data_IF_985697796612
#
_entry.id   IF_985697796612
#
_cell.length_a   1.000
_cell.length_b   1.000
_cell.length_c   1.000
_cell.angle_alpha   90.00
_cell.angle_beta   90.00
_cell.angle_gamma   90.00
#
_symmetry.space_group_name_H-M   'P 1'
#
loop_
_entity.id
_entity.type
_entity.pdbx_description
1 polymer ?
#
# COMPACT_ATOMS: atom_id res chain seq x y z
N UNK A 1 6.88 -5.31 -38.60
CA UNK A 1 7.73 -6.46 -38.31
C UNK A 1 8.77 -6.14 -37.04
N UNK A 2 8.38 -5.60 -35.91
CA UNK A 2 9.35 -5.35 -35.27
C UNK A 2 9.53 -6.42 -34.05
N UNK A 3 10.69 -6.48 -34.24
CA UNK A 3 11.12 -8.15 -33.05
C UNK A 3 10.07 -7.17 -31.42
N UNK A 4 10.04 -7.98 -30.53
CA UNK A 4 9.50 -8.23 -28.77
C UNK A 4 10.68 -9.01 -28.64
N UNK A 5 11.56 -9.51 -28.07
CA UNK A 5 12.25 -10.10 -27.78
C UNK A 5 12.87 -8.96 -26.37
N UNK A 6 12.87 -9.44 -25.59
CA UNK A 6 13.73 -8.70 -24.32
C UNK A 6 12.86 -9.02 -22.65
N UNK A 7 13.25 -9.58 -21.92
CA UNK A 7 14.68 -9.71 -21.23
C UNK A 7 14.10 -10.52 -19.96
N UNK A 8 14.42 -11.66 -20.08
CA UNK A 8 15.16 -12.42 -18.52
C UNK A 8 16.45 -11.97 -18.43
N UNK A 9 17.14 -11.24 -17.36
CA UNK A 9 18.31 -10.83 -17.27
C UNK A 9 19.43 -11.84 -17.42
N UNK A 10 20.22 -11.58 -18.82
CA UNK A 10 21.54 -12.20 -18.79
C UNK A 10 22.16 -11.95 -17.36
N UNK A 11 22.76 -12.78 -16.37
CA UNK A 11 23.70 -12.48 -15.31
C UNK A 11 24.51 -13.43 -15.38
N UNK A 12 25.90 -13.04 -16.54
CA UNK A 12 26.80 -14.23 -16.67
C UNK A 12 27.45 -14.64 -15.11
N UNK A 13 27.28 -15.69 -14.95
CA UNK A 13 27.98 -16.26 -13.32
C UNK A 13 28.50 -17.72 -13.59
N UNK A 14 29.43 -18.09 -14.06
CA UNK A 14 30.14 -19.74 -14.39
C UNK A 14 29.59 -20.37 -13.02
N UNK A 15 28.41 -20.97 -13.05
CA UNK A 15 28.33 -22.38 -12.07
C UNK A 15 27.22 -23.10 -12.52
N UNK A 16 27.55 -24.32 -13.47
CA UNK A 16 26.40 -25.12 -13.75
C UNK A 16 25.52 -26.12 -12.61
N UNK A 17 24.70 -25.43 -12.77
CA UNK A 17 23.23 -26.50 -12.22
C UNK A 17 21.99 -25.47 -12.59
N UNK A 18 21.53 -26.75 -13.34
CA UNK A 18 20.31 -26.87 -14.20
C UNK A 18 19.04 -25.81 -14.00
N UNK A 19 19.13 -24.96 -14.88
CA UNK A 19 18.31 -23.92 -15.34
C UNK A 19 17.55 -24.62 -16.20
N UNK A 20 16.58 -24.47 -15.43
CA UNK A 20 14.83 -24.95 -16.92
C UNK A 20 14.85 -23.68 -17.55
N UNK A 21 14.35 -24.08 -18.83
CA UNK A 21 14.91 -23.35 -19.89
C UNK A 21 13.74 -21.56 -19.07
N UNK A 22 13.88 -20.09 -19.28
CA UNK A 22 13.59 -19.21 -19.27
C UNK A 22 11.87 -18.59 -20.05
N UNK A 23 11.72 -19.62 -21.41
CA UNK A 23 10.51 -19.34 -21.78
C UNK A 23 9.57 -19.88 -21.26
N UNK A 24 9.73 -21.22 -19.74
CA UNK A 24 8.63 -21.40 -19.49
C UNK A 24 8.13 -20.84 -18.28
N UNK A 25 8.92 -20.05 -17.85
CA UNK A 25 7.98 -18.79 -17.18
C UNK A 25 7.51 -17.75 -17.68
N UNK A 26 7.82 -17.49 -18.72
CA UNK A 26 6.96 -16.07 -19.30
C UNK A 26 5.46 -17.04 -19.87
N UNK A 27 4.98 -18.27 -19.86
CA UNK A 27 4.18 -18.73 -20.54
C UNK A 27 3.15 -19.01 -19.28
N UNK A 28 3.73 -18.99 -18.36
CA UNK A 28 2.69 -19.14 -16.96
C UNK A 28 1.91 -17.50 -16.59
N UNK A 29 3.21 -16.94 -16.26
CA UNK A 29 2.58 -15.37 -16.26
C UNK A 29 1.59 -14.70 -17.46
N UNK A 30 2.30 -15.02 -18.40
CA UNK A 30 0.58 -14.98 -19.41
C UNK A 30 -0.59 -15.54 -19.45
N UNK A 31 -0.82 -16.83 -19.23
CA UNK A 31 -1.77 -17.44 -18.35
C UNK A 31 -2.62 -16.71 -17.52
N UNK A 32 -2.02 -16.11 -16.17
CA UNK A 32 -2.34 -15.76 -15.53
C UNK A 32 -3.05 -14.60 -15.76
N UNK A 33 -2.09 -13.52 -16.23
CA UNK A 33 -2.62 -12.51 -17.11
C UNK A 33 -3.47 -12.59 -18.57
N UNK A 34 -3.97 -13.53 -18.65
CA UNK A 34 -5.15 -14.09 -19.88
C UNK A 34 -6.78 -13.99 -18.81
N UNK A 35 -6.55 -14.81 -17.62
CA UNK A 35 -7.46 -15.28 -16.62
C UNK A 35 -7.84 -13.58 -15.98
N UNK A 36 -7.09 -12.90 -15.69
CA UNK A 36 -6.74 -11.59 -15.20
C UNK A 36 -7.74 -10.74 -15.91
N UNK A 37 -7.56 -10.94 -17.37
CA UNK A 37 -8.22 -10.02 -18.73
C UNK A 37 -9.59 -10.10 -18.91
N UNK A 38 -9.98 -11.60 -18.79
CA UNK A 38 -10.81 -12.10 -19.27
C UNK A 38 -12.39 -12.59 -17.80
N UNK A 39 -11.49 -12.59 -16.90
CA UNK A 39 -12.22 -13.19 -15.74
C UNK A 39 -12.44 -14.61 -15.78
N UNK A 40 -12.83 -15.48 -14.66
CA UNK A 40 -12.58 -17.05 -14.52
C UNK A 40 -14.05 -17.53 -15.45
N UNK A 41 -15.49 -16.73 -15.35
CA UNK A 41 -16.52 -17.17 -15.47
C UNK A 41 -17.47 -16.08 -15.95
N UNK A 42 -16.51 -15.53 -16.74
CA UNK A 42 -17.28 -14.40 -17.66
C UNK A 42 -18.46 -13.54 -16.71
N UNK A 43 -18.16 -13.73 -14.99
CA UNK A 43 -19.21 -12.82 -14.34
C UNK A 43 -18.24 -12.04 -13.40
N UNK A 44 -17.27 -12.16 -13.61
CA UNK A 44 -16.21 -11.68 -12.32
C UNK A 44 -15.60 -10.02 -13.66
N UNK A 45 -14.89 -8.95 -12.80
CA UNK A 45 -14.68 -7.97 -12.91
C UNK A 45 -13.05 -7.95 -13.95
N UNK A 46 -12.96 -7.68 -14.98
CA UNK A 46 -11.30 -7.83 -15.09
C UNK A 46 -10.40 -7.33 -14.53
N UNK A 47 -9.18 -7.90 -13.81
CA UNK A 47 -8.29 -7.41 -13.04
C UNK A 47 -7.40 -6.35 -14.22
N UNK A 48 -6.43 -5.61 -13.68
CA UNK A 48 -5.25 -5.25 -14.59
C UNK A 48 -3.55 -6.20 -14.39
N UNK A 49 -3.20 -6.19 -15.20
CA UNK A 49 -2.20 -7.82 -15.70
C UNK A 49 -1.31 -7.52 -14.23
N UNK A 50 -0.72 -8.45 -13.74
CA UNK A 50 0.43 -8.46 -12.74
C UNK A 50 1.70 -8.15 -13.98
N UNK A 51 2.26 -7.34 -13.17
CA UNK A 51 4.05 -7.44 -13.75
C UNK A 51 4.85 -8.12 -12.99
N UNK A 52 6.17 -8.49 -13.91
CA UNK A 52 6.77 -9.98 -13.24
C UNK A 52 7.72 -8.73 -12.15
N UNK A 53 8.27 -9.47 -11.19
CA UNK A 53 9.18 -9.07 -10.04
C UNK A 53 10.03 -9.79 -9.50
N UNK A 54 11.44 -10.06 -9.78
CA UNK A 54 12.67 -10.88 -9.48
C UNK A 54 12.42 -11.36 -7.96
N UNK A 55 12.41 -10.53 -7.21
CA UNK A 55 12.18 -11.11 -5.95
C UNK A 55 11.08 -11.82 -5.84
N UNK A 56 10.33 -12.07 -6.41
CA UNK A 56 8.99 -12.85 -6.13
C UNK A 56 9.38 -13.77 -6.50
N UNK A 57 10.24 -14.00 -7.74
CA UNK A 57 10.52 -15.26 -8.99
C UNK A 57 11.86 -16.27 -7.63
N UNK A 58 12.53 -15.31 -6.84
CA UNK A 58 13.06 -15.94 -5.78
C UNK A 58 12.10 -16.44 -4.27
N UNK A 59 10.85 -16.13 -4.34
CA UNK A 59 9.77 -16.27 -3.56
C UNK A 59 9.36 -17.51 -3.83
N UNK A 60 9.19 -17.60 -5.16
CA UNK A 60 8.50 -18.71 -5.43
C UNK A 60 9.36 -20.06 -5.51
N UNK A 61 11.07 -19.69 -6.17
CA UNK A 61 11.67 -20.24 -6.24
C UNK A 61 11.62 -21.43 -5.01
N UNK A 62 11.99 -20.58 -3.49
CA UNK A 62 12.09 -20.89 -2.22
C UNK A 62 11.00 -21.37 -1.64
N UNK A 63 9.54 -21.35 -1.92
CA UNK A 63 8.21 -21.89 -2.03
C UNK A 63 8.57 -23.82 -2.70
N UNK A 64 9.33 -23.72 -3.73
CA UNK A 64 9.64 -24.66 -4.17
C UNK A 64 10.60 -26.07 -3.46
N UNK A 65 11.19 -25.07 -2.69
CA UNK A 65 12.13 -25.53 -1.54
C UNK A 65 11.37 -26.29 -0.41
N UNK A 66 10.39 -26.15 -0.17
CA UNK A 66 9.06 -26.07 1.45
C UNK A 66 9.32 -24.97 2.08
N UNK A 67 9.77 -23.85 1.73
CA UNK A 67 10.06 -22.84 2.43
C UNK A 67 8.70 -22.44 2.68
N UNK A 68 8.05 -21.80 3.55
CA UNK A 68 6.71 -20.86 3.75
C UNK A 68 6.81 -19.56 2.77
N UNK A 69 5.57 -18.97 2.92
CA UNK A 69 5.38 -17.72 2.39
C UNK A 69 5.89 -16.43 3.13
N UNK A 70 5.82 -16.37 4.07
CA UNK A 70 6.43 -15.65 5.04
C UNK A 70 8.01 -15.37 4.74
N UNK A 71 8.66 -16.79 5.29
CA UNK A 71 10.01 -16.73 5.35
C UNK A 71 10.69 -16.30 4.15
N UNK A 72 9.22 -16.91 2.81
CA UNK A 72 10.50 -17.08 1.55
C UNK A 72 10.72 -15.44 0.70
N UNK A 73 9.25 -14.51 1.57
CA UNK A 73 9.26 -13.46 1.34
C UNK A 73 10.53 -12.05 1.87
N UNK A 74 10.46 -12.82 3.32
CA UNK A 74 11.34 -12.37 4.48
C UNK A 74 12.93 -12.21 3.70
N UNK A 75 13.57 -13.54 3.13
CA UNK A 75 14.72 -14.11 2.47
C UNK A 75 14.94 -13.17 1.00
N UNK A 76 13.80 -13.00 0.53
CA UNK A 76 13.82 -12.66 -0.78
C UNK A 76 14.04 -10.94 -0.80
N UNK A 77 13.88 -10.53 0.54
CA UNK A 77 13.71 -8.96 0.77
C UNK A 77 12.49 -8.08 0.27
N UNK A 78 11.67 -8.85 -0.02
CA UNK A 78 10.14 -8.77 -0.57
C UNK A 78 9.60 -7.72 0.39
N UNK A 79 8.78 -6.66 0.32
CA UNK A 79 7.84 -5.89 1.37
C UNK A 79 6.70 -5.56 0.43
N UNK A 80 5.76 -6.45 1.23
CA UNK A 80 4.32 -6.27 0.82
C UNK A 80 3.45 -5.89 1.55
N UNK A 81 2.11 -5.30 0.77
CA UNK A 81 0.93 -5.50 1.73
C UNK A 81 0.03 -6.65 2.27
N UNK A 82 -0.27 -7.28 1.28
CA UNK A 82 -0.50 -8.67 0.69
C UNK A 82 0.22 -9.37 -0.08
N UNK A 83 -0.17 -10.93 0.17
CA UNK A 83 0.54 -11.51 -0.51
C UNK A 83 0.01 -12.99 -0.74
N UNK A 84 -0.29 -13.90 -1.77
CA UNK A 84 -0.83 -15.19 -1.89
C UNK A 84 0.68 -16.10 -2.57
N UNK A 85 0.85 -17.09 -2.33
CA UNK A 85 0.82 -18.44 -2.92
C UNK A 85 0.51 -19.59 -3.26
N UNK A 86 0.50 -19.65 -4.50
CA UNK A 86 -0.14 -21.64 -5.12
C UNK A 86 0.97 -22.13 -6.00
N UNK A 87 0.35 -23.59 -5.82
CA UNK A 87 1.66 -24.80 -6.38
C UNK A 87 0.59 -25.25 -7.54
N UNK A 88 1.05 -25.57 -8.72
CA UNK A 88 0.03 -26.40 -10.23
C UNK A 88 0.94 -27.21 -10.37
N UNK A 89 0.37 -28.78 -9.90
CA UNK A 89 1.25 -29.81 -10.79
C UNK A 89 0.66 -30.00 -12.09
N UNK A 90 1.50 -31.38 -12.57
CA UNK A 90 1.17 -31.86 -13.94
C UNK A 90 1.12 -30.69 -14.23
N UNK A 91 1.95 -29.73 -14.56
CA UNK A 91 1.62 -28.42 -15.37
C UNK A 91 2.74 -29.05 -17.08
N UNK A 92 1.17 -29.15 -18.21
CA UNK A 92 1.71 -29.55 -19.87
C UNK A 92 3.10 -28.76 -20.03
N UNK A 93 4.15 -28.99 -21.04
CA UNK A 93 5.24 -28.43 -21.34
C UNK A 93 4.81 -26.85 -22.19
N UNK A 94 3.71 -27.13 -22.72
CA UNK A 94 3.17 -25.59 -23.49
C UNK A 94 3.00 -24.76 -22.35
N UNK A 95 2.93 -24.83 -21.04
CA UNK A 95 2.70 -24.40 -19.71
C UNK A 95 0.96 -23.85 -19.69
N UNK A 96 0.21 -24.26 -20.59
CA UNK A 96 -1.49 -23.89 -20.60
C UNK A 96 -2.08 -24.59 -19.51
N UNK A 97 -1.76 -23.38 -18.46
CA UNK A 97 -2.61 -23.73 -17.13
C UNK A 97 -3.95 -22.51 -16.67
N UNK A 98 -4.53 -22.03 -17.95
CA UNK A 98 -5.83 -21.56 -17.38
C UNK A 98 -6.88 -21.78 -16.65
N UNK A 99 -7.15 -23.08 -17.30
CA UNK A 99 -8.34 -23.37 -17.09
C UNK A 99 -8.30 -24.18 -15.30
N UNK A 100 -7.06 -24.35 -14.85
CA UNK A 100 -6.98 -24.79 -13.46
C UNK A 100 -6.74 -23.36 -12.58
N UNK A 101 -6.32 -22.72 -13.24
CA UNK A 101 -5.91 -21.32 -12.69
C UNK A 101 -7.52 -20.29 -12.53
N UNK A 102 -8.38 -20.69 -12.99
CA UNK A 102 -10.08 -20.19 -13.30
C UNK A 102 -10.28 -20.60 -12.26
N UNK A 103 -10.35 -21.92 -11.95
CA UNK A 103 -11.42 -23.14 -11.69
C UNK A 103 -10.71 -23.27 -9.65
N UNK A 104 -9.39 -23.01 -9.62
CA UNK A 104 -9.10 -23.16 -8.04
C UNK A 104 -8.87 -22.00 -7.50
N UNK A 105 -8.17 -20.89 -8.14
CA UNK A 105 -7.50 -19.79 -8.03
C UNK A 105 -8.22 -18.67 -8.24
N UNK A 106 -8.99 -18.40 -8.88
CA UNK A 106 -9.77 -17.41 -9.64
C UNK A 106 -9.47 -16.09 -8.63
N UNK A 107 -10.36 -16.48 -7.68
CA UNK A 107 -10.47 -14.80 -6.04
C UNK A 107 -9.10 -13.97 -6.00
N UNK A 108 -8.36 -15.48 -6.07
CA UNK A 108 -6.80 -14.63 -5.49
C UNK A 108 -6.15 -14.17 -7.22
N UNK A 109 -6.56 -14.48 -8.14
CA UNK A 109 -6.09 -13.96 -9.50
C UNK A 109 -6.33 -13.11 -9.73
N UNK A 110 -7.98 -12.72 -9.62
CA UNK A 110 -8.70 -11.51 -10.39
C UNK A 110 -8.63 -10.20 -9.33
N UNK A 111 -8.13 -10.43 -8.24
CA UNK A 111 -7.91 -9.57 -6.61
C UNK A 111 -7.44 -8.24 -7.63
N UNK A 112 -7.97 -7.25 -7.21
CA UNK A 112 -6.86 -6.14 -8.11
C UNK A 112 -5.92 -5.34 -7.26
N UNK A 113 -5.69 -6.30 -6.01
CA UNK A 113 -4.99 -5.43 -5.13
C UNK A 113 -3.26 -5.67 -5.48
N UNK A 114 -3.39 -7.33 -6.01
CA UNK A 114 -2.23 -7.72 -6.58
C UNK A 114 -1.93 -6.71 -7.82
N UNK A 115 -0.52 -6.45 -7.89
CA UNK A 115 -0.15 -5.55 -8.67
C UNK A 115 1.45 -6.60 -9.62
N UNK A 116 2.18 -7.48 -8.51
CA UNK A 116 2.90 -8.43 -9.02
C UNK A 116 3.19 -9.82 -9.03
N UNK A 117 3.87 -10.57 -9.62
CA UNK A 117 4.12 -11.84 -9.87
C UNK A 117 5.47 -12.23 -9.74
N UNK A 118 5.61 -13.47 -9.31
CA UNK A 118 6.72 -14.19 -9.33
C UNK A 118 6.71 -15.76 -9.97
N UNK A 119 7.31 -16.59 -10.19
CA UNK A 119 7.20 -17.56 -10.24
C UNK A 119 8.58 -18.21 -10.77
N UNK A 120 8.18 -19.85 -10.55
CA UNK A 120 9.25 -21.53 -10.55
C UNK A 120 8.95 -22.07 -11.23
N UNK A 121 9.13 -23.28 -11.95
CA UNK A 121 8.86 -23.78 -12.39
C UNK A 121 10.02 -25.09 -12.15
N UNK A 122 9.60 -26.35 -11.96
CA UNK A 122 10.89 -27.29 -11.54
C UNK A 122 9.94 -28.58 -12.38
N UNK A 123 10.04 -29.23 -13.42
CA UNK A 123 9.67 -30.57 -14.13
C UNK A 123 7.68 -29.91 -14.41
N UNK A 124 6.86 -30.57 -14.01
CA UNK A 124 5.80 -30.79 -14.25
C UNK A 124 4.78 -29.64 -13.04
N UNK A 125 5.70 -28.64 -12.28
CA UNK A 125 5.06 -28.24 -10.92
C UNK A 125 5.57 -26.87 -11.33
N UNK A 126 4.93 -25.99 -11.23
CA UNK A 126 5.21 -24.39 -11.09
C UNK A 126 4.45 -23.78 -9.47
N UNK A 127 5.16 -22.69 -9.32
CA UNK A 127 5.02 -22.23 -8.13
C UNK A 127 4.64 -20.55 -8.39
N UNK A 128 4.09 -20.19 -7.98
CA UNK A 128 3.26 -18.65 -8.42
C UNK A 128 3.14 -18.14 -6.96
N UNK A 129 4.03 -16.59 -6.70
CA UNK A 129 3.70 -15.59 -5.77
C UNK A 129 2.92 -14.67 -6.33
N UNK A 130 2.09 -14.17 -5.66
CA UNK A 130 1.09 -12.81 -5.89
C UNK A 130 1.56 -11.88 -4.72
N UNK A 131 1.77 -10.74 -5.14
CA UNK A 131 1.69 -9.88 -4.15
C UNK A 131 1.02 -8.38 -4.61
N UNK A 132 0.64 -7.28 -3.68
CA UNK A 132 0.74 -6.18 -3.32
C UNK A 132 1.67 -5.53 -2.91
N UNK A 133 2.57 -4.53 -3.78
CA UNK A 133 3.49 -4.29 -3.19
C UNK A 133 3.60 -3.22 -2.00
N UNK A 134 4.58 -2.86 -1.40
CA UNK A 134 4.72 -1.91 -0.27
C UNK A 134 4.88 -0.76 -0.95
N UNK A 135 4.56 -0.09 -1.28
CA UNK A 135 5.29 1.35 -2.41
C UNK A 135 4.53 2.49 -1.31
N UNK A 136 5.30 3.12 -0.34
CA UNK A 136 4.74 4.27 0.78
C UNK A 136 5.11 5.34 -0.07
N UNK A 137 4.98 6.57 -0.13
CA UNK A 137 5.46 7.99 -0.69
C UNK A 137 6.77 8.12 0.19
N UNK A 138 7.76 8.29 -1.13
CA UNK A 138 9.47 8.53 -0.34
C UNK A 138 9.28 9.78 0.73
N UNK A 139 10.16 9.94 1.47
CA UNK A 139 10.43 10.77 2.52
C UNK A 139 10.46 12.57 1.93
N UNK A 140 11.04 12.83 0.71
CA UNK A 140 11.18 14.00 -0.17
C UNK A 140 10.16 14.40 -0.33
N UNK A 141 8.92 13.62 -0.71
CA UNK A 141 8.09 13.79 -0.74
C UNK A 141 6.67 14.85 -0.02
N UNK A 142 7.33 14.90 1.21
CA UNK A 142 6.47 15.39 2.11
C UNK A 142 5.53 16.57 1.76
N UNK A 143 6.18 17.40 1.27
CA UNK A 143 5.39 18.87 0.69
C UNK A 143 4.41 18.56 -0.37
N UNK A 144 4.72 17.63 -1.22
CA UNK A 144 3.78 17.22 -1.95
C UNK A 144 2.80 16.63 -1.46
N UNK A 145 2.74 15.45 -0.74
CA UNK A 145 1.37 14.77 -0.38
C UNK A 145 1.00 16.14 0.62
N UNK A 146 1.71 16.38 1.44
CA UNK A 146 0.85 17.17 2.40
C UNK A 146 0.18 18.47 1.47
N UNK A 147 0.56 18.89 0.38
CA UNK A 147 -0.59 19.37 -0.37
C UNK A 147 -1.43 18.72 -0.82
N UNK A 148 -1.53 17.58 -1.14
CA UNK A 148 -2.83 16.71 -1.90
C UNK A 148 -3.76 16.45 -0.65
N UNK A 149 -3.24 16.04 0.51
CA UNK A 149 -3.83 16.12 1.98
C UNK A 149 -4.76 17.17 1.83
N UNK A 150 -3.72 18.69 1.90
CA UNK A 150 -5.04 19.86 1.74
C UNK A 150 -6.24 20.01 1.16
N UNK A 151 -5.74 20.08 -0.13
CA UNK A 151 -6.64 20.03 -1.41
C UNK A 151 -7.35 19.41 -1.19
N UNK A 152 -7.67 17.64 -0.94
CA UNK A 152 -8.54 16.70 -0.84
C UNK A 152 -9.47 17.11 0.42
N UNK A 153 -8.95 17.88 1.81
CA UNK A 153 -9.82 17.97 2.49
C UNK A 153 -10.44 19.08 2.38
N UNK A 154 -10.45 20.16 1.87
CA UNK A 154 -10.74 21.34 0.89
C UNK A 154 -12.04 20.79 0.17
N UNK A 155 -11.72 19.90 -0.49
CA UNK A 155 -12.66 19.92 -1.46
C UNK A 155 -13.52 18.85 -0.80
N UNK A 156 -13.41 17.72 0.48
CA UNK A 156 -14.65 17.63 1.38
C UNK A 156 -15.08 18.86 2.17
N UNK A 157 -14.61 19.66 2.60
CA UNK A 157 -14.86 20.75 3.36
C UNK A 157 -16.11 21.69 2.46
N UNK A 158 -15.53 21.64 1.46
CA UNK A 158 -16.48 22.40 0.57
C UNK A 158 -18.14 21.92 0.36
N UNK A 159 -18.45 21.30 0.33
CA UNK A 159 -19.82 20.37 0.76
C UNK A 159 -20.03 20.12 1.92
N UNK A 160 -21.37 20.01 2.60
CA UNK A 160 -21.78 19.14 3.55
C UNK A 160 -22.02 18.13 3.33
N UNK A 161 -21.68 17.41 4.77
CA UNK A 161 -21.53 15.91 4.34
C UNK A 161 -22.38 15.18 5.83
N UNK A 162 -22.52 14.01 5.95
CA UNK A 162 -22.64 13.27 7.34
C UNK A 162 -21.72 12.65 7.96
N UNK A 163 -20.87 12.70 8.84
CA UNK A 163 -19.53 11.81 9.49
C UNK A 163 -20.50 11.29 10.85
N UNK A 164 -20.68 9.90 10.36
CA UNK A 164 -21.35 9.10 10.85
C UNK A 164 -23.22 9.46 10.86
N UNK A 165 -24.05 9.65 12.30
CA UNK A 165 -25.11 10.33 12.59
C UNK A 165 -25.10 11.21 12.52
N UNK A 166 -23.97 12.82 12.91
CA UNK A 166 -24.52 13.98 12.82
C UNK A 166 -23.74 14.20 11.30
N UNK A 167 -24.61 15.22 11.10
CA UNK A 167 -24.98 16.23 9.81
C UNK A 167 -23.56 17.27 9.93
N UNK A 168 -22.70 17.64 8.90
CA UNK A 168 -21.80 18.81 9.32
C UNK A 168 -22.62 19.79 7.40
N UNK A 169 -22.50 20.96 7.95
CA UNK A 169 -22.14 21.92 6.94
C UNK A 169 -20.91 22.22 6.22
N UNK A 170 -20.77 22.45 4.64
CA UNK A 170 -20.00 23.10 3.97
C UNK A 170 -18.97 24.16 5.41
N UNK A 171 -17.56 24.43 5.17
CA UNK A 171 -16.65 24.96 6.42
C UNK A 171 -15.74 25.25 5.51
N UNK A 172 -15.19 26.44 5.61
CA UNK A 172 -14.18 27.31 5.00
C UNK A 172 -12.80 26.23 5.21
N UNK A 173 -12.22 26.63 4.41
CA UNK A 173 -10.81 25.82 3.88
C UNK A 173 -9.76 26.07 4.52
N UNK A 174 -9.46 24.82 5.01
CA UNK A 174 -8.14 25.24 5.98
C UNK A 174 -6.99 25.23 5.21
N UNK A 175 -5.88 26.09 5.96
CA UNK A 175 -4.66 26.68 5.05
C UNK A 175 -3.68 25.85 6.15
N UNK A 176 -2.26 25.40 4.94
CA UNK A 176 -1.22 24.75 5.90
C UNK A 176 -0.68 26.48 7.25
N UNK A 177 -0.39 25.34 7.76
CA UNK A 177 0.77 25.86 8.98
C UNK A 177 1.84 24.97 9.24
N UNK A 178 2.91 25.73 8.96
CA UNK A 178 4.75 24.86 9.18
C UNK A 178 4.47 24.67 10.73
N UNK A 179 3.85 25.31 11.04
CA UNK A 179 4.12 24.84 12.66
C UNK A 179 3.64 23.22 13.46
N UNK A 180 2.13 23.36 13.01
CA UNK A 180 1.31 22.38 13.26
C UNK A 180 1.71 20.78 12.29
N UNK A 181 2.66 21.22 10.70
CA UNK A 181 3.35 20.31 9.78
C UNK A 181 4.71 19.88 10.85
N UNK A 182 5.35 20.74 11.03
CA UNK A 182 6.47 20.44 12.41
C UNK A 182 5.86 19.08 13.25
N UNK A 183 4.54 19.40 14.24
CA UNK A 183 4.41 18.55 14.77
C UNK A 183 4.04 17.24 14.83
N UNK A 184 2.83 17.36 13.12
CA UNK A 184 2.71 16.06 12.58
C UNK A 184 3.90 15.31 12.12
N UNK A 185 4.62 15.89 12.00
CA UNK A 185 5.98 15.05 11.25
C UNK A 185 6.95 14.44 12.07
N UNK A 186 6.79 15.07 13.91
CA UNK A 186 7.71 14.76 14.20
C UNK A 186 6.87 13.88 15.06
N UNK A 187 5.26 13.74 15.25
CA UNK A 187 4.45 12.85 16.06
C UNK A 187 4.65 11.18 14.73
N UNK A 188 3.98 11.77 13.69
CA UNK A 188 4.19 10.45 12.58
C UNK A 188 5.79 10.09 12.59
N UNK A 189 7.27 10.35 12.62
CA UNK A 189 7.75 9.70 13.10
C UNK A 189 7.91 8.54 14.37
N UNK A 190 7.62 9.45 16.10
CA UNK A 190 7.70 9.00 16.93
C UNK A 190 7.07 7.41 16.54
N UNK A 191 5.61 7.71 16.62
CA UNK A 191 5.08 6.38 16.02
C UNK A 191 5.36 5.17 15.37
N UNK A 192 6.23 5.79 13.74
CA UNK A 192 7.22 4.84 13.26
C UNK A 192 7.74 4.06 13.71
N UNK A 193 8.51 4.52 14.30
CA UNK A 193 10.26 4.24 14.64
C UNK A 193 9.83 3.46 16.19
N UNK A 194 8.38 3.69 17.03
CA UNK A 194 8.31 2.54 18.13
C UNK A 194 7.16 1.94 17.47
N UNK A 195 6.59 2.23 16.69
CA UNK A 195 5.60 1.00 15.98
C UNK A 195 4.29 0.81 17.09
N UNK A 196 3.82 2.56 17.09
CA UNK A 196 2.20 2.27 17.81
C UNK A 196 1.93 3.72 17.43
N UNK A 197 0.53 3.32 17.50
CA UNK A 197 -0.70 4.52 16.86
C UNK A 197 -1.68 4.43 17.84
N UNK A 198 -1.19 5.71 18.99
CA UNK A 198 -2.49 6.48 19.86
C UNK A 198 -2.39 8.01 19.85
N UNK A 199 -3.23 8.60 20.30
CA UNK A 199 -3.20 10.04 20.62
C UNK A 199 -2.07 10.85 21.54
N UNK A 200 -1.96 9.65 22.64
CA UNK A 200 -1.27 10.10 23.75
C UNK A 200 0.11 9.54 23.61
N UNK A 201 0.95 10.13 23.45
CA UNK A 201 2.41 10.26 22.98
C UNK A 201 2.73 9.43 23.90
N UNK A 202 4.13 8.43 23.73
CA UNK A 202 5.30 8.15 24.71
C UNK A 202 5.50 8.55 25.81
N UNK A 203 5.98 9.97 25.71
CA UNK A 203 6.34 10.87 27.09
C UNK A 203 4.76 11.29 27.46
N UNK A 204 3.83 10.44 27.69
CA UNK A 204 2.52 10.80 27.83
C UNK A 204 2.03 12.11 27.02
N UNK A 205 2.13 12.92 26.30
CA UNK A 205 1.36 14.08 25.79
C UNK A 205 1.12 13.99 24.99
N UNK A 206 -0.28 14.92 24.84
CA UNK A 206 -1.60 15.02 24.45
C UNK A 206 -1.50 15.58 22.89
N UNK A 207 -2.13 15.58 21.75
CA UNK A 207 -2.08 16.50 20.77
C UNK A 207 -1.81 18.12 21.40
N UNK A 208 -2.74 18.66 22.15
CA UNK A 208 -2.69 20.08 22.69
C UNK A 208 -1.38 20.03 23.39
N UNK A 209 -0.51 19.70 24.04
CA UNK A 209 0.51 19.52 24.88
C UNK A 209 1.54 19.47 23.56
N UNK A 210 1.55 18.57 22.38
CA UNK A 210 2.61 18.73 21.66
C UNK A 210 2.26 20.06 20.61
N UNK A 211 1.73 20.49 20.15
CA UNK A 211 1.10 21.81 19.44
C UNK A 211 1.82 22.91 20.35
N UNK A 212 0.79 22.97 21.45
CA UNK A 212 1.73 23.96 22.04
C UNK A 212 3.24 24.47 22.51
N UNK A 213 3.73 23.09 22.48
CA UNK A 213 5.19 23.25 22.86
C UNK A 213 6.10 23.36 21.51
N UNK A 214 4.97 23.51 20.08
CA UNK A 214 6.13 24.30 19.08
C UNK A 214 5.87 25.39 19.12
N UNK A 215 4.97 26.11 19.93
CA UNK A 215 4.91 27.44 20.04
C UNK A 215 3.71 27.88 18.99
N UNK A 216 2.49 26.87 18.79
CA UNK A 216 1.42 27.55 18.24
C UNK A 216 0.52 27.93 19.11
N UNK A 217 0.29 29.16 18.45
CA UNK A 217 -0.79 30.07 19.55
C UNK A 217 -2.34 29.59 19.10
N UNK A 218 -3.10 28.95 20.13
CA UNK A 218 -4.78 28.14 19.65
C UNK A 218 -5.68 28.92 20.80
N UNK A 219 -6.53 28.51 19.93
CA UNK A 219 -8.38 28.58 20.31
C UNK A 219 -8.40 27.50 20.65
N UNK A 220 -8.57 26.33 19.27
CA UNK A 220 -9.39 24.82 19.63
C UNK A 220 -8.33 24.03 18.67
N UNK A 221 -7.41 22.88 18.75
CA UNK A 221 -6.77 22.28 18.60
C UNK A 221 -7.29 20.61 17.95
N UNK A 222 -7.06 20.04 17.41
CA UNK A 222 -7.49 18.69 16.89
C UNK A 222 -6.60 17.55 15.92
N UNK A 223 -6.71 16.32 16.26
CA UNK A 223 -5.35 15.40 15.60
C UNK A 223 -6.35 14.41 14.94
N UNK A 224 -6.00 13.77 13.75
CA UNK A 224 -6.66 12.72 13.07
C UNK A 224 -4.86 11.89 12.64
N UNK A 225 -5.07 10.44 12.71
CA UNK A 225 -3.81 9.60 12.89
C UNK A 225 -4.26 8.57 11.98
N UNK A 226 -4.11 8.24 10.92
CA UNK A 226 -3.91 6.51 10.68
C UNK A 226 -2.29 5.71 10.26
N UNK A 227 -2.72 4.82 9.78
CA UNK A 227 -1.23 3.83 9.30
C UNK A 227 -1.74 2.70 8.70
N UNK A 228 -0.96 2.50 7.65
CA UNK A 228 -1.15 1.37 6.71
C UNK A 228 -1.94 1.62 5.42
N UNK A 229 -2.22 2.69 5.14
CA UNK A 229 -2.36 3.17 3.85
C UNK A 229 -1.31 4.27 3.66
N UNK A 230 -0.84 3.99 2.35
CA UNK A 230 0.35 4.19 1.48
C UNK A 230 -0.03 5.83 0.42
N UNK A 231 -1.48 6.38 0.30
CA UNK A 231 -1.04 7.48 -0.43
C UNK A 231 -2.00 8.69 0.37
N UNK A 232 -2.00 9.82 -0.40
CA UNK A 232 -2.90 11.11 -0.07
C UNK A 232 -4.39 10.72 0.38
N UNK A 233 -4.70 10.14 -0.87
CA UNK A 233 -6.65 9.85 -1.60
C UNK A 233 -6.15 8.96 -0.37
N UNK A 234 -5.81 7.54 -0.06
CA UNK A 234 -6.59 6.53 0.91
C UNK A 234 -6.68 6.93 2.18
N UNK A 235 -5.43 8.58 2.55
CA UNK A 235 -5.70 8.26 4.12
C UNK A 235 -6.71 9.08 4.56
N UNK A 236 -7.33 10.35 3.45
CA UNK A 236 -8.45 11.35 3.80
C UNK A 236 -8.97 10.57 3.32
N UNK A 237 -9.66 9.41 2.45
CA UNK A 237 -10.69 8.53 2.32
C UNK A 237 -10.97 7.89 3.73
N UNK A 238 -10.40 7.20 4.52
CA UNK A 238 -10.50 6.77 5.19
C UNK A 238 -10.74 7.49 6.16
N UNK A 239 -9.95 8.99 6.65
CA UNK A 239 -10.54 9.26 7.60
C UNK A 239 -12.02 10.20 7.70
N UNK A 240 -12.50 10.57 6.27
CA UNK A 240 -14.02 10.56 6.06
C UNK A 240 -14.51 9.55 5.85
N UNK A 241 -14.00 8.66 5.83
CA UNK A 241 -15.09 6.86 6.31
C UNK A 241 -15.28 6.60 7.84
N UNK A 242 -14.66 7.49 8.54
CA UNK A 242 -14.27 7.00 10.37
C UNK A 242 -15.33 8.40 10.90
N UNK A 243 -16.25 7.92 11.63
CA UNK A 243 -17.16 9.37 11.88
C UNK A 243 -16.55 10.20 12.84
N UNK A 244 -15.62 10.01 13.98
CA UNK A 244 -14.91 10.78 14.55
C UNK A 244 -13.28 11.75 13.34
N UNK A 245 -12.83 11.09 12.49
CA UNK A 245 -11.94 11.66 12.23
C UNK A 245 -12.39 12.66 11.11
N UNK A 246 -13.84 12.51 10.22
CA UNK A 246 -14.34 13.09 9.64
C UNK A 246 -15.12 14.23 10.06
N UNK A 247 -15.32 13.81 11.64
CA UNK A 247 -15.96 14.98 12.60
C UNK A 247 -14.94 16.53 12.29
N UNK A 248 -13.69 15.66 13.13
CA UNK A 248 -12.22 16.91 12.75
C UNK A 248 -12.18 17.33 11.44
N UNK A 249 -12.28 16.83 10.20
CA UNK A 249 -11.82 17.17 9.24
C UNK A 249 -13.26 18.07 8.91
N UNK A 250 -14.31 17.72 8.61
CA UNK A 250 -15.36 18.85 9.16
C UNK A 250 -15.64 20.10 10.06
N UNK A 251 -14.91 19.99 11.13
CA UNK A 251 -15.20 20.73 11.95
C UNK A 251 -15.09 22.69 11.38
N UNK A 252 -16.07 23.30 11.40
CA UNK A 252 -16.18 24.61 11.27
C UNK A 252 -15.18 25.39 11.83
N UNK A 253 -14.86 25.22 13.20
CA UNK A 253 -13.81 26.09 13.85
C UNK A 253 -12.32 26.26 13.49
N UNK A 254 -11.50 25.06 12.88
CA UNK A 254 -10.79 24.90 12.60
C UNK A 254 -10.33 25.80 11.32
N UNK A 255 -8.93 26.03 11.25
CA UNK A 255 -8.09 27.17 10.53
C UNK A 255 -7.34 26.75 9.58
N UNK A 256 -6.42 26.04 10.36
CA UNK A 256 -5.32 25.68 9.77
C UNK A 256 -4.95 23.98 10.20
N UNK A 257 -3.95 23.93 8.99
CA UNK A 257 -4.09 22.58 9.34
C UNK A 257 -2.14 22.01 9.10
N UNK A 258 -1.69 21.25 9.51
CA UNK A 258 -0.44 20.43 9.00
C UNK A 258 -0.68 19.08 9.34
N UNK A 259 -0.10 18.11 7.99
CA UNK A 259 -0.11 17.22 7.71
C UNK A 259 1.70 16.50 7.47
N UNK A 260 1.98 15.33 7.99
CA UNK A 260 2.94 14.27 7.82
C UNK A 260 2.72 13.27 7.78
N UNK A 261 3.52 12.16 7.11
CA UNK A 261 3.74 10.75 7.22
C UNK A 261 5.39 10.19 7.68
N UNK A 262 5.43 9.40 8.54
CA UNK A 262 6.39 8.41 8.11
C UNK A 262 6.78 7.15 8.19
N UNK A 263 7.76 6.24 7.52
CA UNK A 263 7.67 4.94 7.49
C UNK A 263 8.07 4.08 7.96
N UNK A 264 8.35 2.90 8.14
CA UNK A 264 8.86 2.08 9.08
C UNK A 264 8.03 0.72 7.92
N UNK A 265 9.32 0.14 6.95
CA UNK A 265 9.37 -1.06 6.26
C UNK A 265 8.81 -1.89 7.26
N UNK A 266 9.50 -2.13 8.33
CA UNK A 266 9.97 -3.44 9.08
C UNK A 266 8.30 -3.97 10.24
N UNK A 267 7.70 -2.94 10.10
CA UNK A 267 6.27 -2.50 11.29
C UNK A 267 4.99 -3.21 10.15
N UNK A 268 4.24 -3.67 10.48
CA UNK A 268 2.96 -4.50 9.40
C UNK A 268 2.45 -3.08 9.04
N UNK A 269 2.15 -1.96 10.07
CA UNK A 269 1.23 -0.68 9.37
C UNK A 269 2.11 0.18 8.39
N UNK A 270 3.52 0.15 8.39
CA UNK A 270 4.29 0.51 7.60
C UNK A 270 4.53 1.82 7.29
N UNK A 271 3.28 2.87 7.27
CA UNK A 271 3.52 4.14 6.94
C UNK A 271 2.17 4.56 8.32
N UNK A 272 2.60 5.59 8.85
CA UNK A 272 2.58 6.61 9.75
C UNK A 272 2.04 7.95 9.38
N UNK A 273 0.49 8.56 9.97
CA UNK A 273 0.01 9.42 9.33
C UNK A 273 -0.42 10.29 10.93
N UNK A 274 -0.15 11.66 11.31
CA UNK A 274 -0.85 12.52 11.60
C UNK A 274 -0.97 14.08 11.01
N UNK A 275 -2.37 14.22 11.08
CA UNK A 275 -2.48 15.77 10.64
C UNK A 275 -3.37 16.11 11.93
N UNK A 276 -2.55 17.54 11.96
CA UNK A 276 -3.43 18.76 13.38
C UNK A 276 -3.87 19.76 12.68
N UNK A 277 -4.78 19.69 13.51
CA UNK A 277 -5.87 21.26 12.97
C UNK A 277 -6.26 21.92 13.95
N UNK A 278 -5.47 23.15 13.73
CA UNK A 278 -6.23 24.68 14.65
C UNK A 278 -6.51 25.56 14.05
N UNK A 279 -6.63 26.10 15.12
CA UNK A 279 -7.42 27.47 15.09
C UNK A 279 -6.68 28.58 15.60
N UNK A 280 -5.63 29.61 15.34
CA UNK A 280 -4.97 30.52 15.73
C UNK A 280 -6.00 31.58 16.63
N UNK A 281 -4.96 31.98 17.78
CA UNK A 281 -5.55 33.06 19.01
C UNK A 281 -5.48 34.44 18.42
#
# INVERSE_FOLDING_TARGET
MTDRRKSCHKRLALLLTALGPAWACADVIDSVNTVRNVGCDGRHRAAPPLREHARLDEVAHRLSQGADLRTALQFAGYHEVSSFSMSISNVPANGDIERTLAQQFCAQIINPAFREIGTWRSGKQVWIALAEPFTPPAPQDQSEVGRRVLALANEARAHARRCGPTPYGAAAPLTANAKLTQVAHAYARDMATFGYMDHTGRDGSSPAARITRSGYRWREVGENLASGVMTADEVVAGWLASPEHCANLMDPLYREMGVAFAVNAHDKRGVYWAMEFGTPR
#
